data_IF_077899168016
#
_entry.id   IF_077899168016
#
_cell.length_a   1.000
_cell.length_b   1.000
_cell.length_c   1.000
_cell.angle_alpha   90.00
_cell.angle_beta   90.00
_cell.angle_gamma   90.00
#
_symmetry.space_group_name_H-M   'P 1'
#
loop_
_entity.id
_entity.type
_entity.pdbx_description
1 polymer ?
#
# COMPACT_ATOMS: atom_id res chain seq x y z
N UNK A 1 -9.84 -14.53 20.93
CA UNK A 1 -9.33 -15.84 21.78
C UNK A 1 -8.53 -14.43 22.38
N UNK A 2 -7.63 -15.19 24.25
CA UNK A 2 -6.84 -14.73 24.48
C UNK A 2 -5.44 -14.09 24.10
N UNK A 3 -5.39 -15.16 23.37
CA UNK A 3 -3.89 -15.08 22.26
C UNK A 3 -3.88 -14.42 21.44
N UNK A 4 -4.55 -14.39 21.06
CA UNK A 4 -4.71 -13.51 19.65
C UNK A 4 -4.80 -11.68 20.52
N UNK A 5 -5.63 -11.27 21.12
CA UNK A 5 -5.28 -10.17 21.78
C UNK A 5 -3.65 -9.98 22.28
N UNK A 6 -3.10 -10.94 22.99
CA UNK A 6 -1.81 -10.72 23.85
C UNK A 6 -0.58 -10.49 22.53
N UNK A 7 -1.12 -11.32 21.24
CA UNK A 7 -0.51 -11.25 20.14
C UNK A 7 -0.34 -9.50 19.77
N UNK A 8 -1.64 -8.92 19.14
CA UNK A 8 -2.10 -7.59 19.06
C UNK A 8 -1.32 -7.06 19.68
N UNK A 9 -1.62 -6.45 21.30
CA UNK A 9 -0.99 -5.74 22.41
C UNK A 9 0.70 -6.02 22.62
N UNK A 10 1.09 -7.18 21.96
CA UNK A 10 2.72 -7.50 21.92
C UNK A 10 3.37 -6.63 20.53
N UNK A 11 2.42 -7.29 19.20
CA UNK A 11 2.39 -6.36 18.14
C UNK A 11 2.60 -5.11 18.47
N UNK A 12 1.58 -4.20 18.55
CA UNK A 12 1.41 -2.70 18.77
C UNK A 12 2.84 -2.17 19.51
N UNK A 13 3.10 -2.71 20.88
CA UNK A 13 4.01 -2.38 21.44
C UNK A 13 5.26 -2.82 21.06
N UNK A 14 6.12 -3.33 20.65
CA UNK A 14 6.87 -4.29 20.45
C UNK A 14 7.91 -4.44 18.65
N UNK A 15 6.53 -4.61 17.81
CA UNK A 15 7.33 -5.12 16.53
C UNK A 15 6.71 -4.23 15.41
N UNK A 16 5.44 -3.72 15.24
CA UNK A 16 4.70 -2.20 14.69
C UNK A 16 5.46 -1.47 14.66
N UNK A 17 5.89 -0.99 13.67
CA UNK A 17 6.50 0.37 13.34
C UNK A 17 5.42 1.55 13.47
N UNK A 18 5.39 2.63 14.61
CA UNK A 18 4.47 3.31 15.13
C UNK A 18 3.50 3.02 15.16
N UNK A 19 3.27 1.45 16.07
CA UNK A 19 2.18 0.69 16.73
C UNK A 19 1.37 1.38 17.36
N UNK A 20 1.53 2.35 18.25
CA UNK A 20 0.53 2.87 19.34
C UNK A 20 -0.15 4.02 18.34
N UNK A 21 0.54 4.53 17.38
CA UNK A 21 -0.34 6.05 17.02
C UNK A 21 -1.40 5.17 15.74
N UNK A 22 -2.00 6.53 15.76
CA UNK A 22 -3.51 6.42 15.26
C UNK A 22 -3.17 6.64 13.53
N UNK A 23 -3.53 5.80 12.85
CA UNK A 23 -3.48 6.11 11.25
C UNK A 23 -5.15 6.77 10.83
N UNK A 24 -4.55 7.41 9.69
CA UNK A 24 -5.54 8.65 9.03
C UNK A 24 -6.51 8.07 8.37
N UNK A 25 -7.53 8.96 8.26
CA UNK A 25 -8.39 8.07 7.24
C UNK A 25 -7.69 8.23 6.08
N UNK A 26 -8.06 7.54 4.83
CA UNK A 26 -7.12 7.76 3.51
C UNK A 26 -8.04 7.16 2.55
N UNK A 27 -7.93 7.94 1.79
CA UNK A 27 -8.10 7.86 -0.26
C UNK A 27 -7.08 7.43 -0.55
N UNK A 28 -6.91 6.30 -1.74
CA UNK A 28 -6.15 5.85 -2.50
C UNK A 28 -6.72 6.21 -3.76
N UNK A 29 -5.86 6.51 -4.76
CA UNK A 29 -6.59 6.42 -6.22
C UNK A 29 -6.81 5.94 -6.67
N UNK A 30 -6.35 4.37 -6.68
CA UNK A 30 -6.19 3.03 -7.94
C UNK A 30 -7.78 3.12 -8.31
N UNK A 31 -8.28 2.30 -7.93
CA UNK A 31 -10.01 2.25 -7.83
C UNK A 31 -10.48 3.18 -8.58
N UNK A 32 -10.13 4.23 -7.93
CA UNK A 32 -10.90 6.03 -8.80
C UNK A 32 -10.57 5.93 -10.05
N UNK A 33 -9.14 5.71 -10.44
CA UNK A 33 -8.67 6.48 -11.59
C UNK A 33 -7.60 5.41 -12.27
N UNK A 34 -7.27 4.73 -11.75
CA UNK A 34 -6.13 3.43 -12.07
C UNK A 34 -4.74 4.37 -12.73
N UNK A 35 -4.29 4.15 -14.02
CA UNK A 35 -3.44 4.58 -14.31
C UNK A 35 -3.28 6.06 -15.52
N UNK A 36 -5.04 6.78 -14.53
CA UNK A 36 -5.30 8.13 -15.75
C UNK A 36 -5.08 8.74 -14.26
N UNK A 37 -3.85 8.95 -13.73
CA UNK A 37 -3.11 9.86 -13.17
C UNK A 37 -2.94 11.11 -13.61
N UNK A 38 -3.92 12.51 -13.07
CA UNK A 38 -2.79 13.77 -14.15
C UNK A 38 -3.35 15.01 -13.03
N UNK A 39 -2.83 16.11 -13.07
CA UNK A 39 -2.82 17.06 -11.91
C UNK A 39 -4.13 17.53 -11.32
N UNK A 40 -4.97 17.63 -12.57
CA UNK A 40 -6.44 18.19 -12.51
C UNK A 40 -7.13 17.42 -11.45
N UNK A 41 -7.51 15.78 -12.00
CA UNK A 41 -7.49 14.62 -11.64
C UNK A 41 -7.39 14.40 -9.84
N UNK A 42 -6.27 14.80 -9.46
CA UNK A 42 -5.17 14.31 -8.17
C UNK A 42 -5.94 15.58 -7.37
N UNK A 43 -5.89 17.11 -7.59
CA UNK A 43 -6.47 18.13 -6.63
C UNK A 43 -7.91 17.55 -6.56
N UNK A 44 -8.58 17.58 -7.35
CA UNK A 44 -9.94 17.24 -7.15
C UNK A 44 -10.31 16.17 -6.12
N UNK A 45 -9.54 15.04 -6.43
CA UNK A 45 -9.88 13.68 -5.10
C UNK A 45 -9.59 14.42 -4.07
N UNK A 46 -8.32 15.16 -3.47
CA UNK A 46 -7.92 15.64 -2.77
C UNK A 46 -9.08 16.65 -1.74
N UNK A 47 -9.66 17.68 -2.66
CA UNK A 47 -10.61 18.01 -2.55
C UNK A 47 -11.91 17.37 -2.03
N UNK A 48 -12.33 16.67 -2.59
CA UNK A 48 -13.35 15.95 -2.48
C UNK A 48 -13.11 14.96 -0.93
N UNK A 49 -12.23 14.69 -0.71
CA UNK A 49 -11.86 13.58 0.24
C UNK A 49 -11.38 14.51 1.65
N UNK A 50 -11.56 15.38 1.39
CA UNK A 50 -11.61 16.57 2.57
C UNK A 50 -12.62 17.10 2.61
N UNK A 51 -13.67 17.33 1.76
CA UNK A 51 -14.96 18.02 2.12
C UNK A 51 -15.42 16.52 2.38
N UNK A 52 -14.85 14.97 2.27
CA UNK A 52 -15.79 14.17 3.18
C UNK A 52 -14.86 14.06 4.63
N UNK A 53 -14.36 14.76 4.86
CA UNK A 53 -13.34 14.39 6.32
C UNK A 53 -12.61 13.54 6.38
N UNK A 54 -11.73 13.32 5.58
CA UNK A 54 -10.27 12.56 5.15
C UNK A 54 -9.02 12.90 5.54
N UNK A 55 -7.90 12.63 5.35
CA UNK A 55 -7.19 12.93 5.96
C UNK A 55 -5.61 12.77 5.27
N UNK A 56 -5.70 12.02 4.88
CA UNK A 56 -4.56 11.50 3.94
C UNK A 56 -4.79 10.69 2.27
N UNK A 57 -4.41 11.72 1.20
CA UNK A 57 -4.47 10.97 -0.05
C UNK A 57 -3.66 10.09 -0.41
N UNK A 58 -3.35 9.16 -1.03
CA UNK A 58 -2.77 8.07 -1.56
C UNK A 58 -2.55 7.96 -2.65
N UNK A 59 -1.39 9.18 -3.77
CA UNK A 59 -1.62 9.00 -5.35
C UNK A 59 -0.91 7.54 -5.24
N UNK A 60 -1.58 6.54 -6.07
CA UNK A 60 -1.14 5.06 -6.90
C UNK A 60 -0.27 5.09 -8.09
N UNK A 61 -0.15 3.83 -8.50
CA UNK A 61 1.00 3.49 -9.33
C UNK A 61 0.13 4.77 -10.98
N UNK A 62 1.11 4.52 -11.65
CA UNK A 62 0.74 5.61 -13.01
C UNK A 62 1.45 6.90 -13.13
N UNK A 63 2.05 7.39 -11.87
CA UNK A 63 2.69 9.21 -11.82
C UNK A 63 4.11 9.30 -12.41
N UNK A 64 4.28 8.57 -13.14
CA UNK A 64 6.16 8.31 -13.45
C UNK A 64 6.48 7.69 -15.09
N UNK A 65 7.53 8.13 -15.19
CA UNK A 65 8.08 7.69 -16.62
C UNK A 65 7.61 8.61 -17.19
N UNK A 66 9.00 9.24 -17.27
CA UNK A 66 9.50 10.26 -18.96
C UNK A 66 9.57 9.95 -20.14
N UNK A 67 10.38 9.06 -20.63
CA UNK A 67 10.48 8.26 -21.58
C UNK A 67 9.98 7.36 -22.33
N UNK A 68 8.96 6.88 -21.03
CA UNK A 68 7.75 5.40 -21.38
C UNK A 68 6.99 5.96 -20.30
N UNK A 69 6.01 6.86 -20.86
CA UNK A 69 5.05 7.03 -19.93
C UNK A 69 4.13 5.92 -18.75
N UNK A 70 3.95 6.14 -17.73
CA UNK A 70 3.27 4.73 -17.08
C UNK A 70 1.58 4.71 -17.15
N UNK A 71 1.29 4.54 -18.11
CA UNK A 71 -0.02 4.31 -18.43
C UNK A 71 -0.69 2.34 -18.52
N UNK A 72 0.12 1.89 -18.02
CA UNK A 72 -0.46 0.33 -17.87
C UNK A 72 0.67 -0.25 -17.45
N UNK A 73 1.05 -1.33 -17.08
CA UNK A 73 1.68 -2.26 -16.16
C UNK A 73 3.37 -2.78 -17.01
N UNK A 74 3.25 -2.37 -18.30
CA UNK A 74 3.80 -3.01 -19.02
C UNK A 74 5.16 -1.99 -19.24
N UNK A 75 5.46 -0.78 -18.66
CA UNK A 75 6.41 0.23 -18.56
C UNK A 75 7.09 0.92 -17.50
N UNK A 76 7.65 1.32 -17.48
CA UNK A 76 8.66 2.26 -16.76
C UNK A 76 9.08 1.98 -15.18
N UNK A 77 8.82 0.90 -14.36
CA UNK A 77 9.09 0.35 -13.47
C UNK A 77 10.41 0.58 -13.39
N UNK A 78 10.84 0.95 -12.27
CA UNK A 78 12.25 1.28 -12.16
C UNK A 78 12.61 3.01 -12.47
N UNK A 79 12.21 3.54 -13.37
CA UNK A 79 12.17 5.04 -13.59
C UNK A 79 11.37 6.19 -13.02
N UNK A 80 11.68 6.10 -11.56
CA UNK A 80 11.06 6.94 -10.77
C UNK A 80 11.47 8.54 -10.88
N UNK A 81 11.25 8.95 -12.10
CA UNK A 81 11.19 10.16 -12.65
C UNK A 81 9.66 11.24 -12.88
N UNK A 82 9.18 12.13 -12.93
CA UNK A 82 7.70 12.21 -12.66
C UNK A 82 7.54 12.61 -14.29
N UNK A 83 6.59 12.00 -14.67
CA UNK A 83 5.87 12.08 -15.95
C UNK A 83 4.97 13.51 -15.83
N UNK A 84 5.41 14.28 -16.60
CA UNK A 84 5.40 15.86 -16.71
C UNK A 84 3.98 15.87 -17.40
N UNK A 85 4.02 15.68 -18.77
CA UNK A 85 2.83 15.39 -19.23
C UNK A 85 1.50 15.28 -18.32
N UNK A 86 1.37 14.09 -17.55
CA UNK A 86 0.37 13.87 -16.72
C UNK A 86 0.51 14.71 -15.29
N UNK A 87 1.08 15.53 -15.17
CA UNK A 87 1.81 16.02 -13.63
C UNK A 87 2.63 17.43 -14.52
N UNK A 88 1.99 18.56 -14.92
CA UNK A 88 3.04 19.33 -15.40
C UNK A 88 3.73 20.36 -14.13
N UNK A 89 2.91 20.57 -13.09
CA UNK A 89 3.67 21.23 -12.10
C UNK A 89 4.69 20.08 -10.84
N UNK A 90 4.56 18.60 -11.37
CA UNK A 90 5.25 17.52 -10.93
C UNK A 90 4.70 17.46 -9.78
N UNK A 91 5.41 16.90 -8.52
CA UNK A 91 4.91 16.03 -7.05
C UNK A 91 4.76 17.48 -6.29
N UNK A 92 5.33 18.45 -6.25
CA UNK A 92 5.38 20.02 -5.55
C UNK A 92 4.02 20.19 -5.97
N UNK A 93 3.70 20.52 -6.98
CA UNK A 93 2.15 20.96 -7.08
C UNK A 93 1.09 19.85 -6.58
N UNK A 94 1.40 18.94 -6.22
CA UNK A 94 0.42 18.15 -5.57
C UNK A 94 0.23 18.59 -4.07
N UNK A 95 1.90 18.30 -3.03
CA UNK A 95 1.92 18.47 -1.87
C UNK A 95 1.35 20.06 -1.74
N UNK A 96 1.66 21.16 -2.74
CA UNK A 96 0.82 22.18 -2.27
C UNK A 96 -0.66 21.98 -2.12
N UNK A 97 -1.26 21.53 -3.23
CA UNK A 97 -2.81 21.10 -3.36
C UNK A 97 -3.19 20.25 -2.57
N UNK A 98 -2.29 19.28 -1.67
CA UNK A 98 -2.74 18.50 -0.40
C UNK A 98 -2.84 19.31 0.57
N UNK A 99 -2.02 20.55 1.14
CA UNK A 99 -1.56 21.80 2.03
C UNK A 99 -2.99 22.37 2.20
N UNK A 100 -3.16 23.11 0.45
CA UNK A 100 -4.21 23.95 0.35
C UNK A 100 -5.55 23.39 1.11
N UNK A 101 -6.18 21.85 0.65
CA UNK A 101 -7.19 21.32 1.08
C UNK A 101 -7.59 20.56 2.50
N UNK A 102 -6.04 21.15 3.16
CA UNK A 102 -5.85 20.54 4.62
C UNK A 102 -5.62 18.72 4.83
N UNK A 103 -5.85 18.29 3.67
CA UNK A 103 -4.95 16.70 3.90
C UNK A 103 -3.66 16.86 3.52
N UNK A 104 -2.88 15.12 4.47
CA UNK A 104 -1.74 14.92 3.92
C UNK A 104 -1.77 13.66 2.64
N UNK A 105 -0.14 14.61 2.17
CA UNK A 105 -0.04 13.90 0.74
C UNK A 105 0.42 12.04 1.17
N UNK A 106 0.24 10.93 0.03
CA UNK A 106 1.26 9.95 0.17
C UNK A 106 1.65 9.23 -1.02
N UNK A 107 2.34 8.75 -1.52
CA UNK A 107 2.82 8.47 -2.74
C UNK A 107 3.32 6.65 -2.72
N UNK A 108 2.80 5.85 -4.08
CA UNK A 108 2.85 4.61 -3.90
C UNK A 108 4.29 4.57 -4.92
N UNK A 109 4.84 3.59 -4.66
CA UNK A 109 6.36 3.53 -5.06
C UNK A 109 5.85 1.37 -5.27
N UNK A 110 7.32 0.90 -6.14
CA UNK A 110 7.47 -0.27 -6.44
C UNK A 110 8.73 -0.91 -6.61
N UNK A 111 9.48 -0.27 -5.86
CA UNK A 111 11.21 0.19 -6.52
C UNK A 111 11.91 -1.19 -6.38
N UNK A 112 11.87 -2.50 -6.14
CA UNK A 112 12.05 -3.88 -5.91
C UNK A 112 11.80 -4.08 -7.76
N UNK A 113 11.49 -3.71 -8.74
CA UNK A 113 10.71 -4.05 -9.54
C UNK A 113 11.60 -2.99 -10.34
N UNK A 114 11.40 -3.74 -12.62
CA UNK A 114 12.14 -3.02 -13.24
C UNK A 114 10.54 -3.54 -14.03
N UNK A 115 10.49 -2.98 -15.12
CA UNK A 115 10.03 -3.43 -16.82
C UNK A 115 11.22 -3.33 -17.69
N UNK A 116 11.35 -4.33 -18.57
CA UNK A 116 12.17 -4.64 -19.86
C UNK A 116 11.70 -2.82 -20.57
N UNK A 117 11.04 -2.49 -20.62
CA UNK A 117 10.64 -1.20 -21.46
C UNK A 117 10.45 0.11 -20.24
N UNK A 118 11.78 0.37 -19.93
CA UNK A 118 12.48 1.45 -18.36
C UNK A 118 13.96 1.72 -19.16
N UNK A 119 13.82 3.16 -18.98
CA UNK A 119 15.64 3.65 -19.23
C UNK A 119 16.32 3.09 -18.04
N UNK A 120 15.49 2.17 -16.40
CA UNK A 120 16.60 1.60 -15.86
C UNK A 120 16.94 0.43 -16.27
N UNK A 121 16.19 -0.48 -17.03
CA UNK A 121 16.91 -1.69 -17.87
C UNK A 121 17.57 -1.62 -18.87
N UNK A 122 17.30 -0.30 -19.88
CA UNK A 122 18.27 0.03 -21.00
C UNK A 122 19.63 -0.08 -20.26
N UNK A 123 20.07 0.25 -18.73
CA UNK A 123 21.09 1.10 -18.73
C UNK A 123 21.92 -0.07 -18.02
N UNK A 124 21.15 -0.76 -16.86
CA UNK A 124 21.25 -2.00 -16.25
C UNK A 124 20.73 -3.34 -16.37
N UNK A 125 20.80 -4.20 -17.76
CA UNK A 125 19.66 -5.56 -17.45
C UNK A 125 20.38 -6.91 -16.82
N UNK A 126 21.54 -6.29 -16.02
CA UNK A 126 21.97 -7.20 -15.60
C UNK A 126 21.82 -7.02 -13.88
N UNK A 127 20.78 -6.16 -13.44
CA UNK A 127 20.35 -5.67 -12.15
C UNK A 127 19.22 -6.76 -11.64
N UNK A 128 18.61 -7.30 -12.77
CA UNK A 128 17.54 -8.65 -12.89
C UNK A 128 17.98 -9.97 -11.86
N UNK A 129 17.35 -10.31 -11.53
CA UNK A 129 17.16 -11.84 -11.21
C UNK A 129 17.21 -13.11 -12.45
N UNK A 130 18.13 -13.21 -12.89
CA UNK A 130 18.28 -13.79 -13.97
C UNK A 130 18.81 -15.13 -14.08
N UNK A 131 19.16 -16.39 -15.09
CA UNK A 131 19.70 -17.15 -14.71
C UNK A 131 20.36 -17.08 -15.75
N UNK A 132 21.83 -17.32 -16.54
CA UNK A 132 22.45 -17.36 -17.33
C UNK A 132 21.99 -18.38 -18.58
N UNK A 133 21.70 -18.45 -19.69
CA UNK A 133 21.39 -19.31 -21.19
C UNK A 133 19.67 -20.03 -20.60
N UNK A 134 18.81 -19.16 -19.80
CA UNK A 134 17.49 -19.10 -19.84
C UNK A 134 16.51 -17.86 -20.14
N UNK A 135 15.52 -17.74 -20.60
CA UNK A 135 14.63 -17.04 -20.57
C UNK A 135 13.63 -16.68 -19.43
N UNK A 136 14.22 -15.47 -18.79
CA UNK A 136 13.29 -15.10 -17.75
C UNK A 136 11.86 -14.89 -18.08
N UNK A 137 11.36 -15.88 -16.45
CA UNK A 137 9.81 -15.34 -16.80
C UNK A 137 9.30 -13.84 -16.19
N UNK A 138 9.01 -13.12 -16.78
CA UNK A 138 8.43 -11.73 -17.10
C UNK A 138 6.93 -11.98 -16.04
N UNK A 139 6.92 -10.91 -15.41
CA UNK A 139 5.51 -10.44 -14.45
C UNK A 139 4.81 -10.03 -14.94
N UNK A 140 3.75 -8.94 -14.61
CA UNK A 140 3.28 -8.53 -14.70
C UNK A 140 3.36 -7.40 -16.26
N UNK A 141 2.16 -7.55 -17.16
CA UNK A 141 2.41 -6.50 -18.41
C UNK A 141 3.18 -7.74 -19.57
N UNK A 142 3.42 -8.77 -18.92
CA UNK A 142 4.96 -9.44 -19.99
C UNK A 142 6.09 -8.53 -19.99
N UNK A 143 5.85 -7.41 -19.19
CA UNK A 143 7.75 -7.46 -18.71
C UNK A 143 8.56 -6.57 -17.79
N UNK A 144 7.69 -6.87 -16.64
CA UNK A 144 8.12 -7.14 -15.08
C UNK A 144 8.77 -7.98 -14.81
N UNK A 145 9.91 -7.32 -14.07
CA UNK A 145 11.32 -8.20 -13.73
C UNK A 145 11.76 -7.56 -12.44
N UNK A 146 12.02 -8.69 -11.59
CA UNK A 146 12.60 -8.48 -10.38
C UNK A 146 13.72 -7.98 -10.02
N UNK A 147 14.56 -6.60 -9.55
CA UNK A 147 15.62 -6.68 -9.41
C UNK A 147 16.67 -7.37 -7.98
N UNK A 148 17.82 -7.87 -8.60
CA UNK A 148 18.55 -8.05 -7.39
C UNK A 148 19.16 -7.50 -6.35
N UNK A 149 18.24 -7.58 -5.13
CA UNK A 149 18.90 -6.87 -3.98
C UNK A 149 20.22 -7.62 -3.12
N UNK A 150 20.70 -8.83 -3.70
CA UNK A 150 22.06 -9.18 -3.31
C UNK A 150 22.80 -8.19 -3.56
N UNK A 151 22.99 -7.34 -4.69
CA UNK A 151 23.88 -6.41 -5.15
C UNK A 151 23.66 -5.23 -4.51
N UNK A 152 24.87 -4.95 -3.75
CA UNK A 152 24.93 -3.17 -3.00
C UNK A 152 24.44 -1.86 -3.83
N UNK A 153 24.65 -2.40 -5.40
CA UNK A 153 24.49 -1.16 -6.23
C UNK A 153 22.99 -0.86 -6.30
N UNK A 154 22.49 -1.91 -6.72
CA UNK A 154 20.63 -2.35 -6.67
C UNK A 154 20.27 -2.27 -5.09
N UNK A 155 20.78 -2.20 -4.05
CA UNK A 155 20.11 -1.65 -2.54
C UNK A 155 20.30 -0.02 -2.95
N UNK A 156 21.94 0.47 -3.00
CA UNK A 156 21.57 1.95 -3.25
C UNK A 156 20.75 3.04 -3.93
N UNK A 157 20.38 1.87 -5.26
CA UNK A 157 19.89 2.29 -6.26
C UNK A 157 18.23 2.75 -5.12
N UNK A 158 17.52 1.88 -5.18
CA UNK A 158 16.14 1.48 -4.25
C UNK A 158 16.65 2.12 -3.03
N UNK A 159 17.53 2.24 -2.01
CA UNK A 159 17.39 3.42 -1.43
C UNK A 159 17.18 5.09 -1.83
N UNK A 160 17.99 5.03 -3.16
CA UNK A 160 17.93 6.55 -3.31
C UNK A 160 16.61 6.64 -4.48
N UNK A 161 15.44 5.93 -4.29
CA UNK A 161 14.08 6.27 -4.83
C UNK A 161 13.55 6.66 -4.05
N UNK A 162 13.05 6.70 -2.69
CA UNK A 162 12.45 7.11 -1.33
C UNK A 162 13.51 8.12 -0.92
N UNK A 163 14.85 8.01 -1.30
CA UNK A 163 15.68 9.51 -0.39
C UNK A 163 15.39 10.38 -1.33
N UNK A 164 15.69 10.51 -2.89
CA UNK A 164 15.04 11.50 -3.26
C UNK A 164 13.89 11.94 -3.56
N UNK A 165 13.12 10.98 -3.24
CA UNK A 165 11.85 11.82 -3.03
C UNK A 165 11.08 12.16 -1.56
N UNK A 166 11.62 12.17 -0.73
CA UNK A 166 11.61 12.49 0.32
C UNK A 166 12.45 13.67 0.81
N UNK A 167 13.65 13.95 0.10
CA UNK A 167 14.80 15.17 -0.32
C UNK A 167 13.86 16.26 -0.74
N UNK A 168 13.87 15.83 -2.12
CA UNK A 168 12.86 16.87 -2.80
C UNK A 168 11.36 17.29 -2.54
N UNK A 169 10.46 16.17 -1.73
CA UNK A 169 9.12 16.58 -0.94
C UNK A 169 8.87 16.44 0.14
N UNK A 170 9.52 16.79 1.03
CA UNK A 170 9.63 16.64 2.58
C UNK A 170 8.42 17.06 3.02
N UNK A 171 7.29 16.61 2.33
CA UNK A 171 5.67 17.52 2.92
C UNK A 171 4.81 15.65 2.06
N UNK A 172 5.54 14.92 2.11
CA UNK A 172 5.15 13.10 1.93
C UNK A 172 5.13 12.77 3.00
N UNK A 173 3.50 12.83 3.33
CA UNK A 173 3.56 11.83 4.56
C UNK A 173 3.83 10.38 4.49
N UNK A 174 3.52 9.44 3.41
CA UNK A 174 3.08 8.31 3.58
C UNK A 174 3.68 7.67 2.13
N UNK A 175 4.29 6.39 2.17
CA UNK A 175 4.56 5.39 1.19
C UNK A 175 3.92 4.49 1.28
N UNK A 176 3.14 3.82 0.16
CA UNK A 176 2.41 2.60 -0.01
C UNK A 176 3.76 1.80 -0.50
N UNK A 177 4.12 0.92 -0.36
CA UNK A 177 5.49 0.06 -1.20
C UNK A 177 5.21 -1.25 -1.63
N UNK A 178 4.79 -1.13 -2.84
CA UNK A 178 4.26 -2.27 -3.03
C UNK A 178 5.13 -3.61 -3.96
N UNK A 179 4.60 -4.75 -4.39
CA UNK A 179 5.63 -5.87 -4.81
C UNK A 179 4.43 -6.81 -5.71
N UNK A 180 4.80 -6.61 -6.98
CA UNK A 180 3.78 -7.47 -7.88
C UNK A 180 4.02 -8.42 -8.32
N UNK A 181 5.14 -9.03 -7.75
CA UNK A 181 6.26 -9.72 -9.09
C UNK A 181 6.86 -10.95 -8.02
N UNK A 182 5.92 -12.07 -7.85
CA UNK A 182 7.18 -13.29 -7.01
C UNK A 182 8.18 -13.93 -7.85
N UNK A 183 9.04 -14.03 -6.67
CA UNK A 183 11.07 -14.56 -7.32
C UNK A 183 11.08 -16.05 -8.12
N UNK A 184 10.18 -15.98 -9.17
CA UNK A 184 9.97 -17.16 -10.63
C UNK A 184 11.64 -17.14 -11.13
N UNK A 185 12.54 -16.59 -10.79
CA UNK A 185 13.46 -16.84 -11.73
C UNK A 185 14.97 -16.84 -10.43
N UNK A 186 15.55 -17.67 -10.72
CA UNK A 186 16.82 -17.75 -9.79
C UNK A 186 18.12 -17.73 -10.28
N UNK A 187 18.30 -16.72 -9.76
CA UNK A 187 20.25 -16.56 -10.10
C UNK A 187 20.35 -15.04 -10.21
N UNK A 188 21.86 -14.76 -9.97
CA UNK A 188 22.36 -13.26 -9.46
C UNK A 188 23.80 -13.55 -11.12
N UNK A 189 23.29 -12.02 -11.07
CA UNK A 189 24.87 -11.70 -11.46
C UNK A 189 25.77 -11.26 -10.97
N UNK A 190 25.53 -11.13 -9.81
CA UNK A 190 26.48 -10.11 -8.84
C UNK A 190 26.85 -11.34 -7.97
N UNK A 191 26.02 -12.33 -7.91
CA UNK A 191 26.69 -13.72 -6.87
C UNK A 191 27.48 -14.21 -7.54
N UNK A 192 28.93 -15.10 -6.67
CA UNK A 192 29.47 -15.98 -7.51
C UNK A 192 29.32 -17.15 -7.62
N UNK A 193 29.31 -18.03 -8.48
CA UNK A 193 28.99 -19.51 -8.58
C UNK A 193 28.56 -20.27 -7.39
N UNK A 194 29.10 -20.21 -6.36
CA UNK A 194 29.14 -21.23 -5.44
C UNK A 194 28.55 -20.48 -3.94
N UNK A 195 27.74 -18.93 -4.49
CA UNK A 195 26.88 -18.29 -3.70
C UNK A 195 25.56 -17.93 -4.53
N UNK A 196 25.01 -18.72 -5.37
CA UNK A 196 24.05 -18.53 -6.17
C UNK A 196 22.88 -19.37 -5.09
N UNK A 197 23.12 -20.70 -4.42
CA UNK A 197 22.52 -21.16 -3.86
C UNK A 197 21.72 -19.78 -2.17
N UNK A 198 22.14 -19.04 -2.39
CA UNK A 198 21.80 -18.00 -0.94
C UNK A 198 21.49 -17.09 -1.84
N UNK A 199 21.10 -16.70 -3.10
CA UNK A 199 20.34 -15.90 -3.44
C UNK A 199 18.95 -15.07 -2.78
N UNK A 200 18.15 -16.29 -2.26
CA UNK A 200 16.99 -15.89 -1.60
C UNK A 200 17.41 -14.56 -0.07
N UNK A 201 18.63 -15.61 0.47
CA UNK A 201 18.79 -14.93 1.76
C UNK A 201 19.11 -13.74 1.89
N UNK A 202 20.33 -13.51 0.50
CA UNK A 202 21.44 -12.27 0.65
C UNK A 202 20.07 -11.38 -0.41
N UNK A 203 19.12 -11.63 -0.81
CA UNK A 203 17.88 -10.21 -1.73
C UNK A 203 17.10 -10.16 -0.03
N UNK A 204 17.16 -10.86 1.01
CA UNK A 204 16.02 -10.76 2.11
C UNK A 204 17.26 -9.41 3.17
N UNK A 205 18.14 -9.96 3.36
CA UNK A 205 19.25 -9.07 3.54
C UNK A 205 19.51 -7.62 2.88
N UNK A 206 19.73 -7.68 2.01
CA UNK A 206 19.64 -6.43 0.99
C UNK A 206 18.67 -5.72 1.44
N UNK A 207 17.10 -6.12 1.01
CA UNK A 207 16.18 -5.35 1.84
C UNK A 207 15.64 -5.16 2.98
N UNK A 208 16.13 -5.57 3.87
CA UNK A 208 16.45 -5.16 5.36
C UNK A 208 17.63 -3.90 5.89
N UNK A 209 18.46 -3.99 4.97
CA UNK A 209 19.58 -2.94 4.66
C UNK A 209 18.85 -1.72 4.54
N UNK A 210 17.92 -1.50 3.38
CA UNK A 210 17.41 -0.79 2.73
C UNK A 210 16.31 -0.28 3.46
N UNK A 211 15.44 -0.60 3.92
CA UNK A 211 14.00 -0.52 5.21
C UNK A 211 14.61 0.34 6.19
N UNK A 212 15.95 -0.34 7.16
CA UNK A 212 16.51 0.11 8.19
C UNK A 212 17.41 1.28 7.87
N UNK A 213 17.96 1.89 6.59
CA UNK A 213 18.35 2.81 6.40
C UNK A 213 17.08 3.91 6.26
N UNK A 214 15.97 3.94 5.14
CA UNK A 214 15.02 4.46 5.15
C UNK A 214 14.37 4.98 6.66
N UNK A 215 13.97 3.86 7.52
CA UNK A 215 13.40 3.90 8.94
C UNK A 215 14.28 5.08 9.58
N UNK A 216 15.71 4.91 10.00
CA UNK A 216 16.66 5.72 10.34
C UNK A 216 16.80 6.89 9.83
N UNK A 217 16.98 7.02 8.51
CA UNK A 217 16.60 8.35 8.02
C UNK A 217 15.22 9.29 8.12
N UNK A 218 14.12 8.67 7.76
CA UNK A 218 13.08 9.00 7.72
C UNK A 218 12.12 8.87 8.98
N UNK A 219 12.43 8.92 10.42
CA UNK A 219 11.39 8.14 11.58
C UNK A 219 10.18 8.11 11.09
N UNK A 220 9.73 9.69 10.37
CA UNK A 220 8.27 9.75 10.88
C UNK A 220 7.77 9.33 9.55
N UNK A 221 8.10 9.15 8.49
CA UNK A 221 7.60 8.55 7.38
C UNK A 221 6.74 7.22 7.79
N UNK A 222 5.47 7.38 7.51
CA UNK A 222 4.18 6.00 7.37
C UNK A 222 4.72 5.32 6.56
N UNK A 223 5.20 3.97 6.22
CA UNK A 223 5.08 3.21 4.93
C UNK A 223 3.90 1.85 5.66
N UNK A 224 3.37 1.73 4.37
CA UNK A 224 2.21 0.53 3.90
C UNK A 224 2.87 -0.69 3.17
N UNK A 225 3.15 -1.85 3.79
CA UNK A 225 3.33 -2.84 2.63
C UNK A 225 2.34 -3.43 2.07
N UNK A 226 2.45 -3.56 0.84
CA UNK A 226 1.73 -4.27 -0.12
C UNK A 226 2.62 -5.12 -1.25
N UNK A 227 2.19 -5.88 -1.47
CA UNK A 227 2.59 -7.24 -2.26
C UNK A 227 1.01 -7.82 -2.81
N UNK A 228 0.76 -7.53 -3.84
CA UNK A 228 -0.28 -7.77 -3.81
C UNK A 228 -1.30 -8.11 -3.29
N UNK A 229 -1.39 -6.86 -2.37
CA UNK A 229 -2.18 -7.10 -1.08
C UNK A 229 -1.57 -7.70 -0.03
N UNK A 230 -1.65 -8.74 0.85
CA UNK A 230 -1.04 -8.91 1.77
C UNK A 230 -0.36 -10.60 1.77
N UNK A 231 0.53 -10.46 0.36
CA UNK A 231 1.43 -11.64 0.05
C UNK A 231 2.60 -11.34 0.93
N UNK A 232 3.21 -10.37 1.36
CA UNK A 232 4.34 -10.51 2.09
C UNK A 232 3.98 -10.19 3.58
N UNK A 233 2.90 -10.38 4.28
CA UNK A 233 2.46 -9.94 5.55
C UNK A 233 3.42 -10.83 6.72
N UNK A 234 4.17 -10.59 7.33
CA UNK A 234 4.99 -11.26 8.63
C UNK A 234 5.62 -10.64 9.27
N UNK A 235 5.80 -11.39 10.60
CA UNK A 235 6.66 -10.40 11.86
C UNK A 235 7.81 -10.09 11.48
N UNK A 236 8.31 -10.36 10.34
CA UNK A 236 9.73 -10.20 9.86
C UNK A 236 9.82 -8.87 9.30
N UNK A 237 8.88 -8.78 8.81
CA UNK A 237 8.73 -7.00 8.08
C UNK A 237 7.82 -5.78 8.20
N UNK A 238 7.22 -6.43 9.51
CA UNK A 238 6.53 -5.34 10.46
C UNK A 238 7.24 -4.35 10.96
N UNK A 239 8.23 -4.27 11.40
CA UNK A 239 9.09 -3.35 12.04
C UNK A 239 9.65 -2.29 11.12
N UNK A 240 9.58 -2.87 10.03
CA UNK A 240 9.98 -1.40 9.17
C UNK A 240 8.22 -0.78 8.26
N UNK A 241 6.99 -1.45 8.65
CA UNK A 241 6.21 -0.77 8.13
C UNK A 241 5.08 -0.75 9.46
N UNK A 242 4.40 0.04 8.77
CA UNK A 242 3.33 0.92 9.79
C UNK A 242 1.64 0.20 9.85
N UNK A 243 1.38 -0.21 8.31
CA UNK A 243 0.40 -1.17 8.10
C UNK A 243 0.67 -2.10 6.85
N UNK A 244 0.05 -3.00 6.75
CA UNK A 244 -0.06 -3.51 5.06
C UNK A 244 -1.60 -3.53 4.75
N UNK A 245 -1.58 -3.54 3.11
CA UNK A 245 -2.41 -3.22 2.63
C UNK A 245 -3.08 -5.38 2.44
N UNK A 246 -4.50 -5.19 3.18
CA UNK A 246 -4.42 -6.83 3.15
C UNK A 246 -4.79 -7.76 2.37
N UNK A 247 -5.87 -7.11 0.95
CA UNK A 247 -5.93 -7.75 -0.39
C UNK A 247 -6.47 -6.93 -1.24
N UNK A 248 -5.99 -6.88 -2.60
CA UNK A 248 -6.51 -6.22 -3.68
C UNK A 248 -7.76 -6.59 -4.21
N UNK A 249 -8.09 -6.82 -2.94
CA UNK A 249 -9.82 -7.95 -3.70
C UNK A 249 -10.96 -6.59 -2.66
N UNK A 250 -11.56 -6.13 -2.80
CA UNK A 250 -12.17 -4.68 -1.83
C UNK A 250 -13.06 -5.04 -1.73
N UNK A 251 -14.10 -6.26 -2.40
CA UNK A 251 -15.40 -6.39 -1.90
C UNK A 251 -15.69 -6.78 -0.92
N UNK A 252 -16.30 -6.20 -0.34
CA UNK A 252 -16.93 -5.75 1.43
C UNK A 252 -17.02 -6.99 1.29
N UNK A 253 -18.21 -8.60 1.07
CA UNK A 253 -18.07 -9.51 1.79
C UNK A 253 -16.76 -10.17 1.40
N UNK A 254 -16.01 -10.53 0.78
CA UNK A 254 -15.39 -11.75 0.68
C UNK A 254 -14.21 -10.63 1.72
N UNK A 255 -14.33 -9.30 2.03
CA UNK A 255 -13.74 -8.79 2.95
C UNK A 255 -14.03 -8.99 4.36
N UNK A 256 -15.13 -9.81 4.35
CA UNK A 256 -15.29 -10.02 5.72
C UNK A 256 -14.89 -11.51 6.24
N UNK A 257 -14.65 -12.09 5.28
CA UNK A 257 -13.64 -13.38 5.34
C UNK A 257 -12.31 -12.92 5.61
N UNK A 258 -11.48 -12.12 4.89
CA UNK A 258 -10.14 -11.90 4.59
C UNK A 258 -9.95 -11.53 6.46
N UNK A 259 -10.52 -10.17 6.76
CA UNK A 259 -10.21 -9.53 7.61
C UNK A 259 -10.22 -10.09 8.93
N UNK A 260 -11.44 -11.52 8.78
CA UNK A 260 -11.91 -12.28 10.35
C UNK A 260 -10.65 -12.99 10.35
N UNK A 261 -9.96 -13.39 9.07
CA UNK A 261 -9.02 -14.32 9.10
C UNK A 261 -7.46 -13.87 9.93
N UNK A 262 -7.36 -12.65 9.10
CA UNK A 262 -6.11 -11.66 9.19
C UNK A 262 -6.25 -11.06 10.61
N UNK A 263 -7.20 -10.51 11.18
CA UNK A 263 -7.55 -10.37 12.59
C UNK A 263 -7.28 -11.73 13.88
N UNK A 264 -6.51 -12.52 13.05
CA UNK A 264 -6.42 -13.99 14.25
C UNK A 264 -4.71 -13.40 14.78
N UNK A 265 -4.01 -12.60 13.72
CA UNK A 265 -2.56 -12.52 14.06
C UNK A 265 -2.39 -10.82 14.20
N UNK A 266 -3.03 -10.49 13.65
CA UNK A 266 -2.70 -8.80 13.17
C UNK A 266 -3.66 -7.69 13.97
N UNK A 267 -3.02 -7.10 14.47
CA UNK A 267 -4.33 -5.61 15.16
C UNK A 267 -4.85 -4.78 14.07
N UNK A 268 -5.95 -4.21 14.60
CA UNK A 268 -6.98 -3.83 13.45
C UNK A 268 -6.00 -2.65 13.07
N UNK A 269 -4.89 -1.80 13.68
CA UNK A 269 -4.18 -0.63 13.39
C UNK A 269 -2.98 -1.22 11.98
N UNK A 270 -2.94 -2.00 11.92
CA UNK A 270 -2.25 -2.50 11.20
C UNK A 270 -2.64 -2.87 9.93
N UNK A 271 -4.27 -3.08 9.70
CA UNK A 271 -4.63 -3.79 8.90
C UNK A 271 -5.58 -2.59 7.98
N UNK A 272 -5.20 -2.13 6.77
CA UNK A 272 -5.43 -1.64 5.88
C UNK A 272 -6.74 -2.15 5.47
N UNK A 273 -8.13 -1.53 5.21
CA UNK A 273 -9.43 -1.70 5.14
C UNK A 273 -10.04 -0.74 4.51
N UNK A 274 -10.31 -0.64 2.89
CA UNK A 274 -11.21 0.29 2.31
C UNK A 274 -12.19 -0.04 1.52
N UNK A 275 -13.17 0.85 1.47
CA UNK A 275 -14.78 1.45 0.82
C UNK A 275 -14.40 1.80 -0.34
N UNK A 276 -14.84 0.03 -1.40
CA UNK A 276 -14.40 0.38 -2.76
C UNK A 276 -15.66 0.98 -3.41
N UNK A 277 -15.57 1.23 -4.52
CA UNK A 277 -16.82 1.33 -5.65
C UNK A 277 -18.01 0.32 -5.36
N UNK A 278 -19.15 0.75 -5.75
CA UNK A 278 -19.99 -0.79 -6.42
C UNK A 278 -20.99 -0.14 -7.71
N UNK A 279 -20.82 -1.24 -8.84
CA UNK A 279 -20.50 -2.47 -8.48
C UNK A 279 -18.73 -2.48 -8.15
N UNK A 280 -18.13 -4.09 -7.69
CA UNK A 280 -16.94 -3.97 -7.26
C UNK A 280 -16.09 -4.60 -8.53
N UNK A 281 -14.92 -4.07 -8.56
CA UNK A 281 -14.18 -3.88 -10.01
C UNK A 281 -13.73 -5.70 -10.12
N UNK A 282 -13.96 -6.14 -9.37
CA UNK A 282 -12.78 -7.64 -9.15
C UNK A 282 -14.21 -8.72 -9.11
N UNK A 283 -15.66 -8.35 -8.74
CA UNK A 283 -16.77 -9.34 -8.84
C UNK A 283 -17.76 -8.90 -9.17
N UNK A 284 -17.66 -7.63 -9.44
CA UNK A 284 -18.91 -7.49 -10.12
C UNK A 284 -20.23 -7.18 -9.45
N UNK A 285 -20.19 -7.30 -7.96
CA UNK A 285 -20.86 -7.64 -6.92
C UNK A 285 -21.20 -5.66 -6.43
N UNK A 286 -22.83 -5.91 -6.69
CA UNK A 286 -23.36 -4.67 -5.82
C UNK A 286 -23.41 -4.78 -4.61
N UNK A 287 -22.96 -3.93 -3.46
CA UNK A 287 -22.93 -3.70 -2.19
C UNK A 287 -23.63 -2.66 -1.67
N UNK A 288 -24.23 -2.47 -0.47
CA UNK A 288 -24.81 -1.20 -0.28
C UNK A 288 -24.09 -0.96 0.19
N UNK A 289 -23.69 1.22 0.40
CA UNK A 289 -22.81 1.63 0.49
C UNK A 289 -22.47 1.37 2.39
N UNK A 290 -23.81 1.19 3.07
CA UNK A 290 -23.48 0.70 4.32
C UNK A 290 -22.82 0.03 4.78
N UNK A 291 -22.72 -1.30 4.49
CA UNK A 291 -21.66 -2.47 4.43
C UNK A 291 -20.54 -2.32 4.09
N UNK A 292 -20.19 -1.48 2.96
CA UNK A 292 -19.22 -1.37 2.93
C UNK A 292 -18.21 -0.69 3.48
N UNK A 293 -18.66 0.22 4.20
CA UNK A 293 -18.52 1.09 5.14
C UNK A 293 -18.24 0.43 6.93
N UNK A 294 -19.45 -0.28 7.65
CA UNK A 294 -19.53 -1.20 8.17
C UNK A 294 -18.12 -2.48 8.13
N UNK A 295 -17.95 -2.84 6.85
CA UNK A 295 -16.49 -4.05 7.05
C UNK A 295 -15.33 -3.43 7.15
N UNK A 296 -15.10 -1.75 6.52
CA UNK A 296 -13.95 -1.38 6.41
C UNK A 296 -14.14 -0.41 7.54
N UNK A 297 -14.61 -0.01 8.73
CA UNK A 297 -14.42 0.27 9.81
C UNK A 297 -14.16 -0.31 10.91
N UNK A 298 -13.93 -1.72 10.62
CA UNK A 298 -13.24 -3.38 11.46
C UNK A 298 -11.84 -2.86 11.56
N UNK A 299 -11.59 -2.19 10.26
CA UNK A 299 -10.05 -2.25 10.23
C UNK A 299 -9.47 -0.44 10.47
N UNK A 300 -8.01 -0.22 9.73
CA UNK A 300 -7.88 1.08 9.40
C UNK A 300 -8.23 1.64 8.37
N UNK A 301 -9.57 2.58 8.35
CA UNK A 301 -10.52 2.75 7.34
C UNK A 301 -9.60 3.63 6.71
N UNK A 302 -10.08 3.47 5.13
CA UNK A 302 -9.59 4.34 3.84
C UNK A 302 -11.15 4.43 3.43
N UNK A 303 -10.94 4.82 2.04
CA UNK A 303 -11.77 5.05 0.38
C UNK A 303 -10.84 4.41 -0.31
N UNK A 304 -11.38 3.78 -1.53
CA UNK A 304 -10.80 3.38 -2.59
C UNK A 304 -11.84 3.30 -4.01
N UNK A 305 -11.82 4.69 -4.44
CA UNK A 305 -13.21 4.86 -5.27
C UNK A 305 -12.54 6.79 -5.82
N UNK A 306 -13.69 6.81 -6.86
CA UNK A 306 -13.90 8.07 -7.22
C UNK A 306 -14.84 8.81 -6.55
N UNK A 307 -14.61 9.40 -5.76
CA UNK A 307 -15.63 10.72 -4.90
C UNK A 307 -16.74 11.28 -5.71
N UNK A 308 -16.00 11.71 -6.75
CA UNK A 308 -17.24 12.62 -8.04
C UNK A 308 -17.83 11.89 -8.57
N UNK A 309 -18.03 10.22 -8.47
CA UNK A 309 -18.98 9.85 -8.89
C UNK A 309 -20.19 9.15 -7.78
N UNK A 310 -19.81 9.97 -6.63
CA UNK A 310 -20.95 9.48 -5.43
C UNK A 310 -21.77 10.44 -5.65
N UNK A 311 -23.15 10.12 -5.14
CA UNK A 311 -24.47 10.82 -5.47
C UNK A 311 -24.51 11.91 -3.87
N UNK A 312 -24.99 12.92 -3.90
CA UNK A 312 -25.09 14.05 -2.61
C UNK A 312 -25.21 12.81 -1.59
N UNK A 313 -26.39 12.21 -1.86
CA UNK A 313 -27.04 11.17 -0.19
C UNK A 313 -25.90 10.11 0.29
N UNK A 314 -24.77 9.50 -0.35
CA UNK A 314 -23.98 8.75 -0.60
C UNK A 314 -22.61 9.45 0.14
N UNK A 315 -22.55 10.86 -0.19
CA UNK A 315 -21.50 11.91 0.08
C UNK A 315 -21.58 12.35 1.84
N UNK A 316 -23.18 12.26 1.80
CA UNK A 316 -23.62 12.94 3.42
C UNK A 316 -23.48 11.79 4.21
N UNK A 317 -23.62 10.49 3.77
CA UNK A 317 -23.65 9.37 4.51
C UNK A 317 -21.72 9.08 4.47
N UNK A 318 -21.40 9.01 3.82
CA UNK A 318 -19.49 9.14 3.86
C UNK A 318 -19.05 10.29 5.05
N UNK A 319 -19.41 11.29 4.86
CA UNK A 319 -19.20 12.23 5.81
C UNK A 319 -19.91 11.99 7.66
N UNK A 320 -20.53 11.58 7.43
CA UNK A 320 -21.53 10.99 8.63
C UNK A 320 -20.48 10.00 9.56
N UNK A 321 -20.21 8.42 8.33
CA UNK A 321 -19.37 7.30 8.89
C UNK A 321 -18.24 7.68 9.47
N UNK A 322 -17.59 8.47 8.43
CA UNK A 322 -15.82 9.20 8.66
C UNK A 322 -15.94 9.62 10.07
N UNK A 323 -17.25 10.78 10.18
CA UNK A 323 -17.05 11.34 11.71
C UNK A 323 -16.94 10.06 12.62
N UNK A 324 -18.15 9.45 12.16
CA UNK A 324 -18.21 8.24 13.47
C UNK A 324 -17.06 7.36 13.42
N UNK A 325 -16.64 6.96 12.64
CA UNK A 325 -15.17 6.36 12.61
C UNK A 325 -13.99 7.20 13.74
N UNK A 326 -13.96 7.91 13.25
CA UNK A 326 -12.99 9.08 14.11
C UNK A 326 -13.27 8.97 15.63
N UNK A 327 -14.71 9.03 16.11
CA UNK A 327 -14.75 8.74 17.33
C UNK A 327 -14.45 7.39 18.12
N UNK A 328 -14.48 6.62 17.05
CA UNK A 328 -14.27 5.16 17.78
C UNK A 328 -12.89 4.84 16.95
N UNK A 329 -12.33 5.26 16.63
CA UNK A 329 -10.81 4.92 15.79
C UNK A 329 -9.83 4.91 16.82
N UNK A 330 -9.67 5.37 18.01
CA UNK A 330 -8.89 4.76 19.07
C UNK A 330 -9.17 3.62 19.52
N UNK A 331 -10.39 3.25 19.84
CA UNK A 331 -10.91 2.32 20.17
C UNK A 331 -10.50 0.53 19.13
N UNK A 332 -10.79 1.08 17.78
CA UNK A 332 -10.96 -0.11 16.92
C UNK A 332 -9.56 -0.57 16.53
N UNK A 333 -8.78 0.62 16.41
CA UNK A 333 -7.14 0.58 16.11
C UNK A 333 -6.38 0.01 17.24
N UNK A 334 -6.31 0.53 18.65
CA UNK A 334 -5.09 0.04 19.82
C UNK A 334 -6.71 -0.27 20.76
N UNK A 335 -7.28 -0.96 20.49
CA UNK A 335 -8.45 -1.70 21.72
C UNK A 335 -8.11 -3.16 21.58
N UNK A 336 -8.83 -3.91 22.07
CA UNK A 336 -8.45 -5.49 22.57
C UNK A 336 -10.07 -6.00 21.21
N UNK A 337 -9.42 -7.07 20.50
CA UNK A 337 -10.45 -7.67 19.69
C UNK A 337 -11.27 -8.91 20.26
N UNK A 338 -12.58 -9.10 20.37
CA UNK A 338 -13.41 -10.13 20.31
C UNK A 338 -14.28 -10.49 19.21
N UNK A 339 -13.58 -11.26 18.54
CA UNK A 339 -15.12 -12.29 17.54
C UNK A 339 -15.97 -12.86 18.38
N UNK A 340 -17.06 -12.10 18.13
CA UNK A 340 -18.71 -12.70 18.22
C UNK A 340 -19.31 -13.67 18.29
N UNK A 341 -19.72 -13.67 16.52
CA UNK A 341 -20.12 -14.27 15.11
C UNK A 341 -19.00 -14.83 14.73
N UNK A 342 -18.59 -15.79 14.01
CA UNK A 342 -17.94 -16.17 13.09
C UNK A 342 -18.68 -16.03 11.84
N UNK A 343 -18.20 -15.22 10.55
CA UNK A 343 -18.67 -15.56 9.29
C UNK A 343 -18.85 -17.23 9.04
N UNK A 344 -18.30 -17.91 9.28
CA UNK A 344 -17.88 -19.17 8.65
C UNK A 344 -19.58 -20.27 9.83
N UNK A 345 -19.77 -19.77 10.56
CA UNK A 345 -21.09 -20.83 11.16
C UNK A 345 -22.32 -20.43 10.30
N UNK A 346 -22.44 -20.27 9.16
CA UNK A 346 -23.71 -20.14 8.38
C UNK A 346 -24.75 -19.46 8.99
N UNK A 347 -24.83 -18.68 9.79
CA UNK A 347 -25.81 -17.78 10.44
C UNK A 347 -25.90 -16.88 8.99
N UNK A 348 -25.46 -16.05 8.39
CA UNK A 348 -25.72 -15.04 7.65
C UNK A 348 -25.09 -13.80 8.43
N UNK A 349 -24.49 -13.83 9.57
CA UNK A 349 -23.85 -12.72 10.66
C UNK A 349 -22.88 -13.04 10.95
N UNK A 350 -21.82 -11.78 11.02
CA UNK A 350 -20.69 -11.83 11.18
C UNK A 350 -20.65 -10.57 12.36
N UNK A 351 -19.39 -10.89 13.60
CA UNK A 351 -20.05 -10.01 14.35
C UNK A 351 -18.43 -9.85 15.35
N UNK A 352 -17.99 -8.62 15.70
CA UNK A 352 -16.38 -8.15 16.25
C UNK A 352 -17.28 -6.96 17.24
N UNK A 353 -16.63 -7.23 18.32
CA UNK A 353 -16.09 -6.27 19.49
C UNK A 353 -14.97 -5.68 19.38
N UNK A 354 -14.72 -4.28 19.58
CA UNK A 354 -13.43 -4.19 20.08
C UNK A 354 -13.46 -3.18 21.46
N UNK A 355 -12.59 -3.57 22.93
CA UNK A 355 -12.98 -2.98 23.53
C UNK A 355 -11.64 -1.85 24.19
N UNK A 356 -11.80 -1.06 24.55
CA UNK A 356 -10.49 0.46 25.05
C UNK A 356 -9.63 -1.03 25.99
N UNK A 357 -8.32 -0.40 25.77
CA UNK A 357 -7.63 -1.15 26.80
C UNK A 357 -7.33 -0.70 28.20
N UNK A 358 -7.71 -1.53 29.41
CA UNK A 358 -7.53 -1.18 30.48
C UNK A 358 -6.46 -0.48 31.19
#
# INVERSE_FOLDING_TARGET
SGVSRNIHRWARLHRLNHGTELRDVLLNSWEGVYFKVNQEGMDRMMADLADLGGELFVMDDGWFGDKYPRNNGETSLGDWTVCREKLPQGIEGLTESARKHGVKFGIWIEPEMTNTRSELYEKHPDWVIQQPYRENRKGRGGTQQVLDLSNPAVQEFVFSVVDRLMTAHPDIAYIKWDDNMTLYNYGSTFLPADRQSHLYIEYHRGMDKVLRRIQEKYPRLVMQSCASGGGRVNYGVLPYYDEFWTSDNTDALQRIYMQWGVSNFYPAVAMASHVSASPNHQTGRNVPLKLRFDVAMSGRLGLELQPSKMTGKEKEFARRAIADYKEIRPIVQQGDLYRLISPYDKTGYASLMYVAPE
#
